data_IF_430572094040
#
_entry.id   IF_430572094040
#
_cell.length_a   1.000
_cell.length_b   1.000
_cell.length_c   1.000
_cell.angle_alpha   90.00
_cell.angle_beta   90.00
_cell.angle_gamma   90.00
#
_symmetry.space_group_name_H-M   'P 1'
#
loop_
_entity.id
_entity.type
_entity.pdbx_description
1 polymer ?
#
# COMPACT_ATOMS: atom_id res chain seq x y z
N UNK A 1 -25.91 -22.39 -101.79
CA UNK A 1 -26.36 -20.96 -101.96
C UNK A 1 -26.85 -19.86 -100.90
N UNK A 2 -25.87 -19.50 -99.83
CA UNK A 2 -25.66 -17.98 -99.98
C UNK A 2 -26.85 -17.16 -99.33
N UNK A 3 -26.77 -16.64 -98.30
CA UNK A 3 -26.47 -15.07 -98.34
C UNK A 3 -25.82 -14.66 -96.79
N UNK A 4 -25.40 -13.64 -97.21
CA UNK A 4 -23.98 -13.50 -95.61
C UNK A 4 -25.35 -12.04 -95.29
N UNK A 5 -25.14 -11.86 -94.15
CA UNK A 5 -25.86 -10.58 -93.64
C UNK A 5 -24.73 -10.14 -92.47
N UNK A 6 -24.33 -8.74 -92.72
CA UNK A 6 -23.84 -7.82 -91.98
C UNK A 6 -24.49 -7.47 -90.83
N UNK A 7 -23.82 -7.72 -89.83
CA UNK A 7 -24.60 -7.04 -88.31
C UNK A 7 -23.56 -6.40 -87.59
N UNK A 8 -23.53 -4.93 -87.46
CA UNK A 8 -22.61 -3.82 -86.62
C UNK A 8 -23.23 -4.19 -85.29
N UNK A 9 -21.25 -4.16 -84.86
CA UNK A 9 -21.49 -4.20 -83.48
C UNK A 9 -21.08 -2.83 -82.99
N UNK A 10 -22.25 -1.87 -82.29
CA UNK A 10 -22.36 -0.88 -81.31
C UNK A 10 -21.16 -0.92 -80.29
N UNK A 11 -19.88 -0.85 -80.10
CA UNK A 11 -18.95 -0.21 -79.24
C UNK A 11 -19.47 0.52 -78.15
N UNK A 12 -20.10 0.00 -76.78
CA UNK A 12 -20.37 0.91 -76.09
C UNK A 12 -19.16 0.84 -74.89
N UNK A 13 -18.16 1.81 -74.84
CA UNK A 13 -17.47 2.01 -74.10
C UNK A 13 -17.77 2.65 -72.42
N UNK A 14 -17.63 1.41 -71.78
CA UNK A 14 -18.29 1.52 -70.43
C UNK A 14 -17.19 2.31 -69.76
N UNK A 15 -16.53 3.29 -68.93
CA UNK A 15 -15.58 4.33 -68.12
C UNK A 15 -15.81 3.27 -66.86
N UNK A 16 -15.39 2.79 -66.25
CA UNK A 16 -15.34 2.14 -65.14
C UNK A 16 -14.14 2.97 -64.14
N UNK A 17 -14.74 4.08 -63.32
CA UNK A 17 -14.19 5.19 -62.80
C UNK A 17 -13.30 4.16 -61.46
N UNK A 18 -12.46 3.94 -61.28
CA UNK A 18 -11.99 3.22 -60.20
C UNK A 18 -11.78 4.23 -58.63
N UNK A 19 -12.90 4.12 -58.45
CA UNK A 19 -12.50 4.83 -56.89
C UNK A 19 -11.24 4.34 -56.10
N UNK A 20 -10.03 4.56 -55.92
CA UNK A 20 -9.11 4.53 -55.10
C UNK A 20 -9.70 5.19 -53.68
N UNK A 21 -10.26 4.42 -52.90
CA UNK A 21 -10.49 4.89 -51.54
C UNK A 21 -8.85 4.63 -50.98
N UNK A 22 -8.26 5.80 -50.84
CA UNK A 22 -6.90 5.41 -49.72
C UNK A 22 -7.24 5.48 -49.01
N UNK A 23 -7.13 4.06 -47.83
CA UNK A 23 -7.18 3.12 -46.97
C UNK A 23 -5.88 4.08 -45.97
N UNK A 24 -6.32 5.53 -45.08
CA UNK A 24 -5.23 5.86 -44.32
C UNK A 24 -5.27 4.96 -42.97
N UNK A 25 -4.08 4.09 -43.22
CA UNK A 25 -3.52 3.59 -41.93
C UNK A 25 -3.09 4.89 -40.94
N UNK A 26 -4.08 4.84 -40.48
CA UNK A 26 -3.32 5.91 -39.07
C UNK A 26 -2.49 4.90 -38.28
N UNK A 27 -1.67 5.14 -38.68
CA UNK A 27 -0.44 4.54 -37.73
C UNK A 27 -0.80 4.88 -36.44
N UNK A 28 -0.87 4.03 -35.34
CA UNK A 28 -1.13 4.17 -34.27
C UNK A 28 0.01 3.99 -33.76
N UNK A 29 1.00 5.49 -33.13
CA UNK A 29 2.00 5.70 -32.78
C UNK A 29 1.76 5.14 -31.39
N UNK A 30 2.74 3.99 -30.84
CA UNK A 30 2.86 3.49 -29.84
C UNK A 30 2.79 4.65 -28.47
N UNK A 31 1.59 4.60 -27.77
CA UNK A 31 1.85 5.88 -26.84
C UNK A 31 2.72 5.16 -25.66
N UNK A 32 3.35 5.96 -25.91
CA UNK A 32 5.07 6.14 -24.94
C UNK A 32 4.46 5.48 -23.04
N UNK A 33 4.97 4.95 -22.51
CA UNK A 33 4.45 4.96 -21.37
C UNK A 33 5.45 5.90 -20.05
N UNK A 34 5.44 6.35 -19.67
CA UNK A 34 5.94 6.72 -18.64
C UNK A 34 6.67 5.92 -17.19
N UNK A 35 8.03 5.31 -17.56
CA UNK A 35 8.17 4.26 -16.62
C UNK A 35 8.45 4.79 -15.20
N UNK A 36 7.22 4.42 -14.23
CA UNK A 36 7.23 4.96 -12.37
C UNK A 36 8.16 3.61 -11.64
N UNK A 37 8.92 3.55 -11.42
CA UNK A 37 10.14 2.80 -10.27
C UNK A 37 9.05 3.17 -8.96
N UNK A 38 7.82 2.14 -8.39
CA UNK A 38 7.81 1.93 -6.97
C UNK A 38 7.99 1.25 -5.70
N UNK A 39 8.60 1.68 -5.08
CA UNK A 39 9.16 0.76 -3.74
C UNK A 39 8.14 0.68 -3.32
N UNK A 40 8.14 -1.04 -2.34
CA UNK A 40 6.88 -1.51 -1.28
C UNK A 40 8.24 -1.37 -0.35
N UNK A 41 7.52 -1.31 0.92
CA UNK A 41 8.49 -1.14 1.95
C UNK A 41 8.82 -2.30 2.66
N UNK A 42 8.78 -3.62 2.44
CA UNK A 42 8.92 -5.03 2.30
C UNK A 42 9.63 -5.76 1.36
N UNK A 43 10.74 -6.71 2.41
CA UNK A 43 11.53 -7.45 1.04
C UNK A 43 10.18 -8.36 0.20
N UNK A 44 9.25 -8.49 0.52
CA UNK A 44 8.52 -9.30 -0.78
C UNK A 44 6.80 -8.66 -0.57
N UNK A 45 6.21 -9.29 -1.65
CA UNK A 45 5.24 -8.98 -2.19
C UNK A 45 3.79 -9.30 -0.82
N UNK A 46 3.16 -8.52 -0.16
CA UNK A 46 2.31 -9.14 0.85
C UNK A 46 0.60 -8.37 0.35
N UNK A 47 -0.54 -8.33 0.85
CA UNK A 47 -1.84 -8.64 0.33
C UNK A 47 -2.41 -6.80 0.67
N UNK A 48 -1.14 -5.72 0.99
CA UNK A 48 -1.67 -4.67 1.32
C UNK A 48 -0.84 -3.61 -0.31
N UNK A 49 0.07 -4.46 -0.83
CA UNK A 49 -0.40 -4.18 -2.58
C UNK A 49 -1.19 -4.73 -3.51
N UNK A 50 -2.24 -5.43 -3.11
CA UNK A 50 -3.73 -5.42 -3.98
C UNK A 50 -4.25 -4.41 -4.65
N UNK A 51 -4.48 -3.30 -4.11
CA UNK A 51 -4.48 -2.17 -4.73
C UNK A 51 -3.82 -1.85 -5.92
N UNK A 52 -2.60 -2.25 -5.96
CA UNK A 52 -1.53 -1.73 -6.81
C UNK A 52 -1.46 -2.63 -7.83
N UNK A 53 -1.98 -4.08 -7.65
CA UNK A 53 -1.95 -5.30 -8.48
C UNK A 53 -3.48 -5.49 -9.01
N UNK A 54 -4.18 -4.95 -8.57
CA UNK A 54 -5.47 -4.66 -9.19
C UNK A 54 -5.61 -3.15 -10.55
N UNK A 55 -4.78 -2.20 -10.19
CA UNK A 55 -4.42 -1.15 -11.00
C UNK A 55 -3.93 -1.79 -12.31
N UNK A 56 -2.79 -2.61 -12.09
CA UNK A 56 -2.00 -2.87 -13.43
C UNK A 56 -2.97 -4.16 -13.39
N UNK A 57 -3.36 -4.70 -13.63
CA UNK A 57 -4.25 -5.98 -13.96
C UNK A 57 -5.44 -5.31 -14.59
N UNK A 58 -6.06 -4.14 -14.09
CA UNK A 58 -7.25 -3.47 -14.34
C UNK A 58 -6.74 -2.37 -15.78
N UNK A 59 -5.37 -2.31 -16.06
CA UNK A 59 -5.31 -1.74 -17.05
C UNK A 59 -5.05 -0.07 -16.26
N UNK A 60 -5.62 0.45 -15.03
CA UNK A 60 -5.48 1.74 -14.80
C UNK A 60 -4.40 2.48 -14.50
N UNK A 61 -3.15 1.88 -14.56
CA UNK A 61 -1.75 2.67 -14.77
C UNK A 61 -1.49 3.04 -16.58
N UNK A 62 -1.76 2.38 -17.54
CA UNK A 62 -1.72 2.25 -18.55
C UNK A 62 -2.71 3.20 -19.00
N UNK A 63 -3.94 3.68 -18.92
CA UNK A 63 -4.90 4.33 -18.92
C UNK A 63 -4.33 5.92 -18.61
N UNK A 64 -3.97 6.36 -17.25
CA UNK A 64 -3.06 7.72 -17.17
C UNK A 64 -1.44 7.40 -17.59
N UNK A 65 -1.22 7.00 -18.95
CA UNK A 65 0.19 7.09 -19.40
C UNK A 65 1.37 6.33 -18.53
N UNK A 66 1.08 5.42 -17.45
CA UNK A 66 1.78 5.00 -16.71
C UNK A 66 2.35 3.74 -17.09
N UNK A 67 3.56 3.38 -16.73
CA UNK A 67 4.23 1.92 -16.54
C UNK A 67 4.96 1.67 -15.31
N UNK A 68 4.20 1.14 -13.86
CA UNK A 68 4.74 1.13 -12.54
C UNK A 68 5.40 -0.09 -12.98
N UNK A 69 6.94 -0.08 -12.45
CA UNK A 69 7.69 -1.25 -11.98
C UNK A 69 7.55 -1.14 -10.00
N UNK A 70 7.37 -2.12 -9.77
CA UNK A 70 7.40 -2.85 -8.28
C UNK A 70 8.70 -3.10 -7.78
N UNK A 71 9.14 -2.40 -7.18
CA UNK A 71 10.90 -3.22 -6.34
C UNK A 71 10.11 -3.39 -5.02
N UNK A 72 11.11 -4.46 -4.54
CA UNK A 72 11.00 -4.67 -3.42
C UNK A 72 12.33 -4.39 -2.37
N UNK A 73 12.17 -3.76 -1.54
CA UNK A 73 13.68 -3.45 -0.81
C UNK A 73 14.27 -4.85 -0.14
N UNK A 74 15.67 -4.68 -0.10
CA UNK A 74 15.96 -5.86 0.89
C UNK A 74 15.59 -5.51 2.06
N UNK A 75 15.68 -4.52 2.98
CA UNK A 75 14.66 -3.94 4.22
C UNK A 75 14.26 -2.54 4.22
N UNK A 76 13.11 -2.83 5.21
CA UNK A 76 11.98 -1.60 5.41
C UNK A 76 12.79 -0.01 4.97
N UNK A 77 14.50 -0.10 5.98
CA UNK A 77 14.98 1.51 5.50
C UNK A 77 15.55 1.86 4.50
N UNK A 78 15.68 1.25 3.39
CA UNK A 78 16.05 0.69 2.15
C UNK A 78 15.11 1.77 1.25
N UNK A 79 13.65 1.79 2.06
CA UNK A 79 12.79 2.55 0.52
C UNK A 79 13.28 3.95 0.71
N UNK A 80 13.36 4.69 2.28
CA UNK A 80 13.24 5.91 2.12
C UNK A 80 14.85 6.45 1.69
N UNK A 81 15.66 5.29 1.37
CA UNK A 81 17.14 5.84 1.00
C UNK A 81 17.12 6.05 -0.60
N UNK A 82 15.95 5.10 -1.56
CA UNK A 82 15.61 4.69 -2.74
C UNK A 82 14.79 5.71 -2.89
N UNK A 83 14.03 6.06 -2.36
CA UNK A 83 13.40 7.89 -3.17
C UNK A 83 14.12 8.84 -3.18
N UNK A 84 15.13 8.80 -1.91
CA UNK A 84 16.21 10.14 -1.57
C UNK A 84 17.40 10.09 -2.88
N UNK A 85 17.79 9.05 -3.23
CA UNK A 85 18.64 9.00 -4.07
C UNK A 85 18.13 8.83 -6.00
N UNK A 86 16.67 9.04 -5.79
CA UNK A 86 16.12 8.99 -6.94
C UNK A 86 15.84 7.34 -7.86
N UNK A 87 16.49 6.13 -7.16
CA UNK A 87 16.08 5.00 -7.38
C UNK A 87 15.13 4.28 -7.36
N UNK A 88 14.04 5.17 -6.90
CA UNK A 88 12.39 4.58 -6.63
C UNK A 88 11.77 6.38 -7.21
N UNK A 89 10.66 6.53 -7.79
CA UNK A 89 10.24 7.57 -7.83
C UNK A 89 9.20 8.25 -6.83
N UNK A 90 8.61 6.98 -6.50
CA UNK A 90 7.25 6.80 -5.34
C UNK A 90 7.60 5.77 -4.68
N UNK A 91 7.42 5.32 -3.08
CA UNK A 91 7.20 4.63 -2.59
C UNK A 91 5.94 4.58 -1.51
N UNK A 92 5.57 3.07 -0.84
CA UNK A 92 4.85 2.70 -0.03
C UNK A 92 6.15 2.34 1.48
N UNK A 93 5.68 3.60 2.28
CA UNK A 93 6.69 3.59 3.70
C UNK A 93 5.99 3.97 4.70
N UNK A 94 6.23 3.52 6.21
CA UNK A 94 5.65 4.21 7.64
C UNK A 94 5.62 5.24 7.59
N UNK A 95 4.25 5.63 8.28
CA UNK A 95 4.48 7.10 8.84
C UNK A 95 5.95 7.92 9.59
N UNK A 96 6.21 6.56 10.34
CA UNK A 96 7.10 6.84 11.76
C UNK A 96 8.13 7.15 10.86
N UNK A 97 8.73 6.16 9.87
CA UNK A 97 10.17 6.24 9.13
C UNK A 97 10.28 7.48 8.63
N UNK A 98 9.32 7.70 7.34
CA UNK A 98 9.01 9.26 7.31
C UNK A 98 9.24 9.98 8.08
N UNK A 99 8.28 10.47 8.79
CA UNK A 99 8.91 11.17 10.09
C UNK A 99 10.35 11.47 10.63
N UNK A 100 11.05 10.41 10.89
CA UNK A 100 12.39 10.45 11.25
C UNK A 100 13.21 10.95 9.90
N UNK A 101 13.14 10.46 8.77
CA UNK A 101 13.79 10.56 7.65
C UNK A 101 13.32 12.11 7.01
N UNK A 102 11.92 12.63 7.54
CA UNK A 102 12.39 13.58 7.41
C UNK A 102 13.34 14.93 8.66
N UNK A 103 13.15 14.49 9.98
CA UNK A 103 13.83 14.91 10.96
C UNK A 103 15.19 14.75 10.45
N UNK A 104 15.85 13.20 10.03
CA UNK A 104 17.03 13.48 9.60
C UNK A 104 17.65 14.75 7.88
N UNK A 105 16.59 15.26 7.79
CA UNK A 105 16.34 16.45 6.99
C UNK A 105 17.05 15.61 4.91
N UNK A 106 16.01 14.67 5.11
CA UNK A 106 15.57 13.59 3.47
C UNK A 106 14.62 14.78 3.25
N UNK A 107 14.24 14.60 2.08
CA UNK A 107 13.59 15.48 1.08
C UNK A 107 12.23 14.76 1.02
N UNK A 108 11.63 14.01 1.93
CA UNK A 108 10.40 13.73 1.55
C UNK A 108 9.24 14.07 1.48
N UNK A 109 8.31 14.27 0.71
CA UNK A 109 6.68 14.18 1.04
C UNK A 109 5.94 13.22 1.16
N UNK A 110 5.30 12.62 1.79
CA UNK A 110 4.03 11.88 1.96
C UNK A 110 2.84 12.88 0.87
N UNK A 111 2.46 11.92 -0.12
CA UNK A 111 1.11 12.38 -0.82
C UNK A 111 -0.13 11.95 -1.01
N UNK A 112 -0.16 10.82 0.01
CA UNK A 112 -1.47 9.98 -0.18
C UNK A 112 -1.15 9.57 1.25
N UNK A 113 -2.41 9.09 2.21
CA UNK A 113 -2.47 8.18 3.29
C UNK A 113 -2.42 6.48 2.61
N UNK A 114 -2.27 5.78 2.48
CA UNK A 114 -2.83 4.37 2.63
C UNK A 114 -3.90 3.94 3.24
N UNK A 115 -4.45 3.98 4.52
CA UNK A 115 -4.99 3.62 5.35
C UNK A 115 -5.94 5.21 6.21
N UNK A 116 -7.09 5.06 6.41
CA UNK A 116 -7.18 5.81 7.21
C UNK A 116 -7.60 5.74 8.78
N UNK A 117 -7.21 4.83 9.34
CA UNK A 117 -6.76 4.31 10.47
C UNK A 117 -5.82 3.42 11.13
N UNK A 118 -5.50 3.46 12.49
CA UNK A 118 -4.41 2.68 12.89
C UNK A 118 -5.41 1.31 13.20
N UNK A 119 -4.54 0.14 12.76
CA UNK A 119 -5.11 -0.91 13.05
C UNK A 119 -4.25 -2.14 13.99
N UNK A 120 -3.11 -1.27 14.02
CA UNK A 120 -1.95 -2.02 15.00
C UNK A 120 -2.75 -2.09 16.12
N UNK A 121 -2.12 -3.54 16.85
CA UNK A 121 -2.55 -4.34 18.39
C UNK A 121 -1.21 -4.97 18.66
N UNK A 122 -2.02 -5.95 19.53
CA UNK A 122 -1.40 -7.42 19.86
C UNK A 122 -2.81 -8.45 20.00
N UNK A 123 -1.89 -9.17 19.58
CA UNK A 123 -2.52 -10.21 19.42
C UNK A 123 -1.85 -11.61 20.00
N UNK A 124 -2.39 -12.18 20.44
CA UNK A 124 -1.99 -13.95 21.31
C UNK A 124 -3.04 -14.80 21.11
N UNK A 125 -2.52 -16.23 21.39
CA UNK A 125 -2.92 -17.74 20.99
C UNK A 125 -4.41 -17.26 21.33
N UNK A 126 -5.21 -18.38 20.62
CA UNK A 126 -6.73 -18.50 21.28
C UNK A 126 -6.53 -18.91 22.45
N UNK A 127 -7.42 -18.49 23.32
CA UNK A 127 -7.81 -18.65 24.11
C UNK A 127 -7.40 -18.20 25.21
N UNK A 128 -5.92 -17.51 25.25
CA UNK A 128 -5.07 -16.71 26.30
C UNK A 128 -5.92 -15.66 26.99
N UNK A 129 -5.68 -15.72 27.96
CA UNK A 129 -5.86 -14.48 29.22
C UNK A 129 -5.15 -13.17 29.22
N UNK A 130 -5.62 -12.87 28.00
CA UNK A 130 -4.21 -11.20 27.38
C UNK A 130 -5.09 -9.87 27.28
N UNK A 131 -4.71 -9.49 28.86
CA UNK A 131 -5.20 -7.60 29.24
C UNK A 131 -4.53 -7.45 29.57
N UNK A 132 -5.01 -5.41 29.16
CA UNK A 132 -3.93 -4.76 29.37
C UNK A 132 -3.19 -5.19 31.14
N UNK A 133 -4.32 -5.24 32.33
CA UNK A 133 -3.78 -5.76 33.64
C UNK A 133 -2.88 -6.64 34.13
N UNK A 134 -2.38 -7.33 32.90
CA UNK A 134 -1.49 -8.98 32.91
C UNK A 134 -0.41 -8.86 31.93
N UNK A 135 -0.62 -7.49 31.92
CA UNK A 135 1.00 -7.61 30.82
C UNK A 135 2.42 -7.78 31.49
N UNK A 136 2.51 -7.09 33.21
CA UNK A 136 3.78 -6.82 33.95
C UNK A 136 4.59 -8.72 34.08
N UNK A 137 5.80 -8.67 33.65
CA UNK A 137 6.36 -10.03 33.12
C UNK A 137 6.16 -10.25 32.20
N UNK A 138 5.00 -9.94 30.94
CA UNK A 138 4.84 -10.49 29.53
C UNK A 138 6.08 -10.07 28.61
N UNK A 139 6.61 -11.48 27.72
CA UNK A 139 7.11 -11.51 26.92
C UNK A 139 6.61 -11.16 25.40
N UNK A 140 6.92 -9.99 24.67
CA UNK A 140 6.14 -9.15 23.86
C UNK A 140 7.03 -9.54 22.84
N UNK A 141 6.80 -9.80 21.54
CA UNK A 141 7.15 -9.71 19.97
C UNK A 141 7.35 -8.26 19.27
N UNK A 142 8.65 -8.15 18.64
CA UNK A 142 8.47 -6.76 18.17
C UNK A 142 9.64 -6.95 17.08
N UNK A 143 9.14 -6.58 15.64
CA UNK A 143 9.88 -6.75 14.62
C UNK A 143 11.38 -5.43 14.56
N UNK A 144 11.33 -4.89 15.98
CA UNK A 144 12.27 -3.84 15.98
C UNK A 144 11.88 -2.20 14.99
N UNK A 145 10.96 -2.76 15.10
CA UNK A 145 10.50 -1.68 13.23
C UNK A 145 10.10 -0.35 14.42
N UNK A 146 9.99 1.38 13.37
CA UNK A 146 9.99 2.86 14.43
C UNK A 146 8.51 3.11 14.33
N UNK A 147 7.63 2.05 13.97
CA UNK A 147 6.52 2.45 14.24
C UNK A 147 5.78 1.65 15.79
N UNK A 148 6.55 -0.11 16.04
CA UNK A 148 5.88 -0.44 17.15
C UNK A 148 6.94 0.29 18.07
N UNK A 149 8.26 0.90 17.71
CA UNK A 149 8.91 1.46 19.27
C UNK A 149 8.08 2.41 19.62
N UNK A 150 7.73 3.52 18.43
CA UNK A 150 6.90 4.45 19.05
C UNK A 150 5.73 4.34 19.85
N UNK A 151 4.91 3.07 19.60
CA UNK A 151 3.62 2.89 20.23
C UNK A 151 3.64 1.79 21.20
N UNK A 152 4.89 1.17 21.52
CA UNK A 152 4.83 0.53 22.67
C UNK A 152 4.64 1.27 24.06
N UNK A 153 5.27 2.43 24.17
CA UNK A 153 4.86 3.34 25.26
C UNK A 153 3.94 3.65 25.73
N UNK A 154 3.01 3.64 24.80
CA UNK A 154 1.46 4.32 25.20
C UNK A 154 0.80 2.68 25.65
N UNK A 155 1.13 1.68 25.06
CA UNK A 155 0.47 0.60 25.64
C UNK A 155 0.63 0.17 27.30
N UNK A 156 2.27 0.61 27.28
CA UNK A 156 2.95 0.36 28.81
C UNK A 156 2.30 1.62 29.84
N UNK A 157 1.94 2.51 29.30
CA UNK A 157 1.31 3.55 29.91
C UNK A 157 0.02 3.74 30.29
N UNK A 158 -0.95 2.77 29.40
CA UNK A 158 -2.29 2.55 29.46
C UNK A 158 -2.35 1.50 30.52
N UNK A 159 -1.52 0.48 30.69
CA UNK A 159 -1.83 -0.63 31.80
C UNK A 159 -1.28 -0.12 32.71
N UNK A 160 -0.44 0.99 33.05
CA UNK A 160 -0.19 1.47 34.55
C UNK A 160 1.49 1.06 34.56
N UNK A 161 2.18 0.55 33.57
CA UNK A 161 3.83 0.06 33.54
C UNK A 161 4.82 0.90 32.96
N UNK A 162 5.61 0.90 33.13
CA UNK A 162 6.97 1.02 32.24
C UNK A 162 7.36 -0.31 31.54
N UNK A 163 8.34 0.66 30.28
CA UNK A 163 8.49 -0.67 29.28
C UNK A 163 9.78 -1.27 30.27
N UNK A 164 10.33 -1.07 30.97
CA UNK A 164 10.77 -2.37 31.59
C UNK A 164 10.44 -3.45 32.99
N UNK A 165 8.84 -3.19 32.65
CA UNK A 165 8.07 -4.13 33.18
C UNK A 165 7.62 -5.15 32.40
N UNK A 166 8.46 -5.31 31.25
CA UNK A 166 7.59 -6.24 29.93
C UNK A 166 9.26 -6.38 29.26
N UNK A 167 9.36 -7.73 28.88
CA UNK A 167 10.18 -8.35 28.29
C UNK A 167 10.32 -8.22 26.47
N UNK A 168 10.66 -7.14 25.84
CA UNK A 168 11.02 -7.12 24.53
C UNK A 168 11.37 -8.29 23.77
N UNK A 169 11.37 -9.03 22.50
CA UNK A 169 11.70 -9.93 21.66
C UNK A 169 12.05 -9.83 20.59
N UNK A 170 13.03 -9.44 19.84
CA UNK A 170 12.94 -9.12 18.53
C UNK A 170 13.57 -10.52 17.79
N UNK A 171 12.88 -10.61 16.29
CA UNK A 171 13.64 -12.18 15.43
C UNK A 171 12.64 -11.74 14.24
N UNK A 172 13.38 -12.72 13.78
CA UNK A 172 13.00 -12.92 11.97
C UNK A 172 11.60 -13.25 11.88
N UNK A 173 10.61 -13.74 12.84
CA UNK A 173 9.54 -14.54 12.46
C UNK A 173 9.06 -14.79 14.26
N UNK A 174 7.47 -14.44 14.94
CA UNK A 174 6.87 -14.34 15.54
C UNK A 174 6.11 -15.39 16.20
N UNK A 175 5.75 -16.14 14.38
CA UNK A 175 4.37 -17.16 14.70
C UNK A 175 5.25 -18.42 15.74
N UNK A 176 6.40 -18.97 15.75
CA UNK A 176 7.30 -20.28 15.87
C UNK A 176 7.36 -19.76 17.37
N UNK A 177 7.66 -18.68 17.37
CA UNK A 177 7.92 -17.90 19.34
C UNK A 177 6.52 -18.13 19.91
N UNK A 178 5.36 -17.36 18.98
CA UNK A 178 3.83 -17.47 19.75
C UNK A 178 3.56 -18.67 20.04
N UNK A 179 3.67 -19.97 19.09
CA UNK A 179 2.89 -20.91 19.52
C UNK A 179 3.97 -22.13 20.29
N UNK A 180 4.77 -21.87 20.11
CA UNK A 180 5.97 -22.77 21.37
C UNK A 180 5.65 -21.97 22.45
N UNK A 181 5.15 -20.93 23.01
CA UNK A 181 4.78 -20.05 24.20
C UNK A 181 5.99 -19.50 24.54
N UNK A 182 7.42 -18.91 24.10
CA UNK A 182 8.02 -18.23 23.72
C UNK A 182 7.89 -17.19 24.21
N UNK A 183 6.93 -16.53 23.60
CA UNK A 183 6.81 -14.77 23.78
C UNK A 183 5.02 -15.08 24.23
N UNK A 184 4.20 -14.20 24.94
CA UNK A 184 3.09 -14.35 25.13
C UNK A 184 2.12 -13.49 24.22
N UNK A 185 2.69 -12.40 23.08
CA UNK A 185 2.05 -12.27 22.36
C UNK A 185 2.88 -11.12 21.42
N UNK A 186 2.53 -11.15 20.57
CA UNK A 186 2.68 -10.53 19.17
C UNK A 186 1.91 -8.97 18.82
N UNK A 187 3.28 -8.19 18.43
CA UNK A 187 2.89 -6.60 18.05
C UNK A 187 2.78 -7.15 15.99
N UNK A 188 1.18 -6.79 15.60
CA UNK A 188 1.01 -6.49 14.26
C UNK A 188 -0.24 -5.50 14.02
N UNK A 189 -0.23 -5.57 12.74
CA UNK A 189 -1.88 -5.17 12.48
C UNK A 189 -2.61 -6.03 12.16
N UNK A 190 -3.72 -6.05 12.12
CA UNK A 190 -4.98 -6.75 12.51
C UNK A 190 -4.60 -7.89 11.17
N UNK A 191 -4.67 -7.22 10.00
CA UNK A 191 -4.46 -8.00 8.31
C UNK A 191 -3.97 -8.54 8.58
N UNK A 192 -2.40 -8.75 9.27
CA UNK A 192 -1.53 -9.40 9.59
C UNK A 192 -1.87 -10.54 10.46
N UNK A 193 -1.72 -10.11 11.63
CA UNK A 193 -1.77 -10.71 12.98
C UNK A 193 -3.08 -11.59 13.16
N UNK A 194 -4.09 -11.44 12.62
CA UNK A 194 -5.51 -12.09 12.65
C UNK A 194 -5.29 -13.77 11.57
N UNK A 195 -4.69 -13.13 10.17
CA UNK A 195 -4.82 -14.20 9.19
C UNK A 195 -3.41 -14.95 9.32
N UNK A 196 -2.10 -14.89 10.67
CA UNK A 196 -1.25 -15.34 10.71
C UNK A 196 -1.77 -16.44 11.97
N UNK A 197 -2.31 -16.18 12.97
CA UNK A 197 -3.13 -16.63 14.19
C UNK A 197 -3.93 -17.66 13.88
N UNK A 198 -5.00 -17.46 12.94
CA UNK A 198 -6.27 -18.12 12.39
C UNK A 198 -5.53 -19.11 11.26
N UNK A 199 -4.70 -19.18 10.65
CA UNK A 199 -4.28 -19.92 9.34
C UNK A 199 -3.05 -20.76 10.17
N UNK A 200 -2.49 -20.30 11.02
CA UNK A 200 -1.83 -21.23 12.36
C UNK A 200 -3.00 -22.31 13.12
N UNK A 201 -4.03 -22.19 13.96
CA UNK A 201 -4.54 -22.80 14.98
C UNK A 201 -6.03 -22.88 14.80
N UNK A 202 -6.66 -22.41 13.43
CA UNK A 202 -7.62 -22.26 12.85
C UNK A 202 -8.83 -21.72 13.54
N UNK A 203 -8.42 -20.60 14.85
CA UNK A 203 -8.79 -19.96 15.82
C UNK A 203 -8.97 -18.25 15.45
N UNK A 204 -9.76 -17.67 15.63
CA UNK A 204 -9.16 -16.11 15.58
C UNK A 204 -8.19 -15.97 17.07
N UNK A 205 -7.01 -15.18 16.75
CA UNK A 205 -6.13 -14.71 17.92
C UNK A 205 -7.26 -13.56 19.45
N UNK A 206 -6.62 -13.83 20.70
CA UNK A 206 -7.14 -12.89 21.47
C UNK A 206 -6.10 -11.44 20.93
N UNK A 207 -6.77 -10.57 21.00
CA UNK A 207 -6.96 -9.32 20.51
C UNK A 207 -6.82 -8.16 21.52
N UNK A 208 -6.07 -7.18 21.58
CA UNK A 208 -6.05 -6.09 22.00
C UNK A 208 -5.76 -4.46 21.41
N UNK A 209 -6.59 -4.01 20.20
CA UNK A 209 -6.55 -2.93 19.67
C UNK A 209 -5.82 -2.23 19.77
N UNK A 210 -5.01 -1.14 19.22
CA UNK A 210 -3.77 -0.03 19.34
C UNK A 210 -5.06 0.85 20.51
N UNK A 211 -6.15 1.38 19.94
CA UNK A 211 -7.22 2.20 20.69
C UNK A 211 -7.45 1.59 21.92
N UNK A 212 -7.52 0.62 22.02
CA UNK A 212 -8.04 -0.11 23.58
C UNK A 212 -7.22 -0.05 24.23
N UNK A 213 -5.67 -0.04 23.70
CA UNK A 213 -4.38 -0.24 24.34
C UNK A 213 -3.85 1.53 24.65
N UNK A 214 -4.42 2.21 24.29
CA UNK A 214 -4.09 3.63 24.46
C UNK A 214 -3.25 4.38 23.53
N UNK A 215 -2.70 3.66 22.16
CA UNK A 215 -2.44 3.96 20.64
C UNK A 215 -3.17 5.01 20.37
N UNK A 216 -2.51 6.24 19.27
CA UNK A 216 -2.91 6.84 18.28
C UNK A 216 -3.37 6.47 17.27
N UNK A 217 -5.13 6.97 16.98
CA UNK A 217 -5.15 6.62 15.60
C UNK A 217 -4.60 7.37 14.83
N UNK A 218 -3.90 6.99 14.28
CA UNK A 218 -2.57 7.80 13.15
C UNK A 218 -2.70 6.24 12.13
N UNK A 219 -2.93 6.26 10.48
CA UNK A 219 -2.56 6.03 9.25
C UNK A 219 -0.99 5.27 9.98
N UNK A 220 -0.99 4.05 9.58
CA UNK A 220 0.55 3.50 9.49
C UNK A 220 1.44 3.38 8.50
N UNK A 221 0.67 3.96 6.92
CA UNK A 221 1.29 3.56 5.81
C UNK A 221 0.80 4.51 4.92
N UNK A 222 1.73 5.35 4.23
CA UNK A 222 1.77 6.13 2.94
C UNK A 222 2.47 6.37 1.77
N UNK A 223 1.63 6.72 0.83
CA UNK A 223 2.48 6.82 -0.41
C UNK A 223 3.26 8.20 -0.22
N UNK A 224 4.86 8.09 -0.74
CA UNK A 224 5.53 9.06 -0.46
C UNK A 224 6.36 8.99 -1.64
N UNK A 225 7.20 10.79 -1.74
CA UNK A 225 7.77 10.81 -2.91
C UNK A 225 8.92 11.30 -2.17
N UNK A 226 9.92 12.40 -3.37
CA UNK A 226 10.46 13.50 -2.69
C UNK A 226 9.70 14.39 -2.97
N UNK A 227 10.25 15.87 -2.58
CA UNK A 227 9.64 17.30 -2.61
C UNK A 227 9.96 17.96 -4.17
N UNK A 228 11.28 17.61 -4.30
CA UNK A 228 11.31 17.90 -5.94
C UNK A 228 10.97 17.13 -6.90
N UNK A 229 10.83 15.81 -6.62
CA UNK A 229 10.11 14.81 -7.94
C UNK A 229 8.27 15.11 -7.99
N UNK A 230 7.82 15.20 -7.06
CA UNK A 230 6.64 15.77 -6.78
C UNK A 230 6.10 17.56 -7.10
N UNK A 231 7.17 18.10 -6.73
CA UNK A 231 7.29 19.42 -7.92
C UNK A 231 7.54 19.15 -10.07
N UNK A 232 8.68 18.41 -9.85
CA UNK A 232 8.94 18.00 -11.05
C UNK A 232 8.19 17.66 -12.32
N UNK A 233 7.73 16.40 -11.54
CA UNK A 233 6.31 15.33 -11.75
C UNK A 233 5.04 15.66 -11.36
N UNK A 234 4.26 16.49 -10.71
CA UNK A 234 3.48 16.89 -10.75
C UNK A 234 2.13 15.73 -11.57
N UNK A 235 2.18 15.77 -12.83
CA UNK A 235 1.29 15.33 -13.46
C UNK A 235 1.68 13.82 -13.18
N UNK A 236 2.66 12.38 -13.04
CA UNK A 236 2.94 11.53 -13.21
C UNK A 236 2.28 11.35 -11.63
N UNK A 237 2.28 12.16 -10.54
CA UNK A 237 2.40 11.79 -9.19
C UNK A 237 0.91 11.67 -9.28
N UNK A 238 0.09 12.83 -9.85
CA UNK A 238 -1.24 12.71 -9.65
C UNK A 238 -1.89 11.56 -10.86
N UNK A 239 -1.61 11.04 -11.47
CA UNK A 239 -1.69 10.22 -12.46
C UNK A 239 -1.72 8.88 -11.87
N UNK A 240 -0.34 8.48 -11.22
CA UNK A 240 -0.27 7.39 -10.12
C UNK A 240 -1.33 7.33 -9.12
N UNK A 241 -1.45 8.39 -7.95
CA UNK A 241 -2.63 8.14 -7.46
C UNK A 241 -3.98 8.43 -7.77
N UNK A 242 -3.91 8.48 -8.98
CA UNK A 242 -5.92 8.33 -9.68
C UNK A 242 -5.83 6.96 -10.07
N UNK A 243 -5.29 6.43 -10.62
CA UNK A 243 -5.19 4.93 -11.02
C UNK A 243 -4.84 3.60 -9.80
N UNK A 244 -4.14 3.94 -8.52
CA UNK A 244 -4.32 3.93 -7.56
C UNK A 244 -5.28 3.74 -6.66
N UNK A 245 -5.99 5.00 -7.27
CA UNK A 245 -7.47 4.93 -6.42
C UNK A 245 -8.60 4.20 -6.64
N UNK A 246 -8.76 4.25 -8.53
CA UNK A 246 -9.07 3.38 -9.34
C UNK A 246 -9.12 1.66 -8.69
N UNK A 247 -8.27 1.53 -8.64
CA UNK A 247 -7.41 0.06 -8.19
C UNK A 247 -8.05 -0.29 -6.51
N UNK A 248 -7.77 0.59 -5.53
CA UNK A 248 -8.41 0.24 -4.78
C UNK A 248 -9.87 0.14 -4.92
N UNK A 249 -10.47 1.08 -5.21
CA UNK A 249 -11.88 1.07 -5.44
C UNK A 249 -12.31 -0.13 -5.81
N UNK A 250 -11.88 -0.88 -7.22
CA UNK A 250 -12.19 -1.67 -8.09
C UNK A 250 -11.84 -3.42 -6.76
N UNK A 251 -10.86 -2.82 -5.86
CA UNK A 251 -10.11 -4.13 -4.90
C UNK A 251 -10.83 -3.93 -3.75
N UNK A 252 -11.92 -3.11 -3.49
CA UNK A 252 -12.81 -3.23 -2.18
C UNK A 252 -13.84 -3.49 -2.60
N UNK A 253 -14.51 -3.34 -3.91
CA UNK A 253 -16.18 -3.81 -4.46
C UNK A 253 -15.77 -5.45 -5.04
N UNK A 254 -14.02 -5.80 -5.08
CA UNK A 254 -13.85 -7.27 -5.73
C UNK A 254 -13.51 -7.94 -4.81
N UNK A 255 -13.35 -7.80 -3.33
CA UNK A 255 -11.92 -8.45 -2.67
C UNK A 255 -11.78 -9.93 -2.79
N UNK A 256 -12.88 -10.70 -2.90
CA UNK A 256 -12.35 -12.26 -3.33
C UNK A 256 -11.45 -11.89 -4.22
N UNK A 257 -12.17 -11.38 -5.82
CA UNK A 257 -11.22 -11.52 -6.77
C UNK A 257 -9.85 -11.14 -7.07
N UNK A 258 -9.70 -9.92 -5.77
CA UNK A 258 -8.77 -8.85 -5.66
C UNK A 258 -7.71 -9.31 -5.12
N UNK A 259 -8.06 -10.15 -3.78
CA UNK A 259 -6.74 -10.90 -3.19
C UNK A 259 -6.62 -12.51 -4.52
N UNK A 260 -7.35 -12.97 -5.08
CA UNK A 260 -7.17 -13.73 -6.00
C UNK A 260 -6.20 -13.51 -6.89
N UNK A 261 -6.35 -12.30 -7.36
CA UNK A 261 -5.23 -12.00 -8.44
C UNK A 261 -4.18 -11.32 -7.77
N UNK A 262 -3.96 -10.94 -6.64
CA UNK A 262 -2.73 -11.07 -5.77
C UNK A 262 -2.04 -12.46 -5.78
N UNK A 263 -2.95 -13.64 -5.46
CA UNK A 263 -1.97 -14.53 -5.65
C UNK A 263 -1.76 -14.97 -6.21
N UNK A 264 -2.45 -14.99 -7.22
CA UNK A 264 -2.11 -15.46 -9.10
C UNK A 264 -0.73 -14.51 -9.07
N UNK A 265 -0.51 -13.43 -8.93
CA UNK A 265 0.77 -12.53 -9.44
C UNK A 265 1.24 -12.92 -9.06
N UNK A 266 1.44 -13.25 -7.21
CA UNK A 266 2.79 -13.70 -6.39
C UNK A 266 2.62 -14.78 -5.55
N UNK A 267 3.12 -16.02 -6.44
CA UNK A 267 2.30 -17.33 -6.02
C UNK A 267 3.80 -17.80 -5.34
N UNK A 268 4.61 -16.81 -4.64
CA UNK A 268 6.30 -17.41 -4.30
C UNK A 268 6.20 -16.55 -2.87
N UNK A 269 5.02 -15.37 -2.92
CA UNK A 269 4.68 -14.71 -1.54
C UNK A 269 5.21 -15.20 -0.45
N UNK A 270 4.73 -16.18 0.18
CA UNK A 270 4.89 -17.29 1.48
C UNK A 270 3.27 -17.12 2.02
N UNK A 271 2.77 -16.48 1.70
CA UNK A 271 1.09 -16.25 2.24
C UNK A 271 0.27 -17.33 1.29
N UNK A 272 -0.45 -18.04 2.23
CA UNK A 272 -1.78 -18.98 1.19
C UNK A 272 -2.67 -18.15 0.91
N UNK A 273 -3.76 -18.44 -0.03
CA UNK A 273 -4.75 -17.61 -0.33
C UNK A 273 -5.80 -17.20 0.75
N UNK A 274 -6.01 -18.02 1.44
CA UNK A 274 -7.09 -18.02 2.55
C UNK A 274 -6.22 -16.76 3.71
N UNK A 275 -5.25 -16.92 3.83
CA UNK A 275 -4.24 -15.51 4.11
C UNK A 275 -4.93 -14.44 3.91
N UNK A 276 -4.47 -14.34 2.19
CA UNK A 276 -4.46 -13.10 1.33
C UNK A 276 -5.98 -12.60 1.60
N UNK A 277 -6.98 -13.45 1.23
CA UNK A 277 -8.21 -12.92 1.10
C UNK A 277 -8.78 -12.70 2.72
N UNK A 278 -8.57 -13.22 3.58
CA UNK A 278 -8.61 -12.54 5.27
C UNK A 278 -7.81 -11.21 5.32
N UNK A 279 -6.64 -11.24 5.34
CA UNK A 279 -6.21 -9.99 5.15
C UNK A 279 -6.66 -8.95 4.53
N UNK A 280 -6.95 -8.91 3.28
CA UNK A 280 -7.79 -8.09 2.40
C UNK A 280 -8.23 -7.88 3.18
N UNK A 281 -9.50 -8.22 3.36
CA UNK A 281 -10.98 -8.01 3.93
C UNK A 281 -10.89 -7.09 5.25
N UNK A 282 -10.01 -7.11 5.78
CA UNK A 282 -9.28 -6.68 7.22
C UNK A 282 -8.88 -5.35 7.14
N UNK A 283 -8.36 -5.11 5.84
CA UNK A 283 -7.11 -3.88 5.42
C UNK A 283 -9.05 -3.06 4.55
N UNK A 284 -9.80 -3.58 3.66
CA UNK A 284 -10.74 -2.74 3.35
C UNK A 284 -11.46 -1.67 4.45
N UNK A 285 -11.97 -1.90 5.45
CA UNK A 285 -12.62 -1.03 6.03
C UNK A 285 -11.68 0.02 6.49
N UNK A 286 -10.74 0.03 6.55
CA UNK A 286 -9.52 1.09 6.79
C UNK A 286 -9.27 2.17 5.94
N UNK A 287 -9.58 1.87 4.60
CA UNK A 287 -8.79 2.40 3.46
C UNK A 287 -9.79 4.06 3.32
N UNK A 288 -10.98 4.09 3.73
CA UNK A 288 -11.80 5.52 3.93
C UNK A 288 -11.94 5.77 5.08
N UNK A 289 -11.89 7.16 5.57
CA UNK A 289 -12.40 8.05 6.52
C UNK A 289 -13.82 7.75 6.92
N UNK A 290 -14.43 8.09 7.75
CA UNK A 290 -15.93 8.31 7.99
C UNK A 290 -17.20 9.43 7.17
N UNK A 291 -16.26 10.11 5.96
CA UNK A 291 -16.82 10.86 4.91
C UNK A 291 -16.73 9.61 3.72
N UNK A 292 -16.18 8.53 3.44
CA UNK A 292 -15.90 7.63 2.25
C UNK A 292 -15.10 8.36 1.84
N UNK A 293 -13.82 9.08 2.15
CA UNK A 293 -12.79 9.59 1.50
C UNK A 293 -11.61 8.80 1.48
N UNK A 294 -10.92 8.70 0.53
CA UNK A 294 -9.83 7.93 0.62
C UNK A 294 -8.60 8.79 0.65
N UNK A 295 -7.17 8.89 0.64
CA UNK A 295 -5.89 9.21 1.12
C UNK A 295 -5.82 10.33 1.60
N UNK A 296 -6.36 10.91 2.19
CA UNK A 296 -6.67 12.08 2.61
C UNK A 296 -6.13 12.27 3.70
N UNK A 297 -4.80 13.30 4.28
CA UNK A 297 -3.66 13.37 5.41
C UNK A 297 -4.76 14.83 5.70
N UNK A 298 -4.41 15.08 7.63
CA UNK A 298 -4.57 15.94 8.38
C UNK A 298 -3.63 16.48 8.97
N UNK A 299 -3.59 17.63 9.59
CA UNK A 299 -2.40 17.96 10.76
C UNK A 299 -2.41 17.15 11.90
N UNK A 300 -3.88 16.84 12.39
CA UNK A 300 -4.02 16.64 13.63
C UNK A 300 -3.30 15.06 13.61
N UNK A 301 -3.37 14.32 12.55
CA UNK A 301 -2.93 13.27 12.21
C UNK A 301 -0.71 12.70 12.14
N UNK A 302 -0.49 13.79 12.15
CA UNK A 302 0.51 13.97 12.04
C UNK A 302 1.62 14.62 13.10
N UNK A 303 0.51 15.60 14.13
CA UNK A 303 0.48 16.17 15.23
C UNK A 303 0.62 14.65 15.92
N UNK A 304 -0.59 13.86 16.21
CA UNK A 304 -0.64 12.68 16.38
C UNK A 304 0.25 12.06 16.68
N UNK A 305 1.15 11.58 15.70
CA UNK A 305 2.34 10.67 15.31
C UNK A 305 3.72 11.60 15.89
N UNK A 306 3.67 12.47 15.80
CA UNK A 306 5.10 13.57 16.47
C UNK A 306 4.94 13.29 17.92
N UNK A 307 3.91 13.12 18.45
CA UNK A 307 3.49 12.79 20.34
C UNK A 307 4.57 11.74 20.59
N UNK A 308 4.17 10.60 19.58
CA UNK A 308 4.49 9.05 19.99
C UNK A 308 6.52 9.20 19.67
N UNK A 309 6.36 9.77 18.53
CA UNK A 309 7.79 9.60 18.24
C UNK A 309 8.59 10.63 19.05
N UNK A 310 8.21 11.86 19.60
CA UNK A 310 9.06 12.57 20.88
C UNK A 310 8.93 11.78 21.92
N UNK A 311 7.91 11.33 22.50
CA UNK A 311 8.01 11.10 23.59
C UNK A 311 9.11 9.42 23.63
N UNK A 312 9.47 8.84 22.75
CA UNK A 312 10.04 7.58 22.71
C UNK A 312 11.83 8.13 21.77
N UNK A 313 11.70 9.55 21.82
CA UNK A 313 13.29 9.99 21.31
C UNK A 313 13.60 9.45 20.37
N UNK A 314 12.84 9.28 19.22
CA UNK A 314 12.66 9.07 17.92
C UNK A 314 12.89 9.97 16.96
N UNK A 315 12.15 11.50 17.36
CA UNK A 315 13.18 12.68 17.06
C UNK A 315 12.91 13.15 17.71
N UNK A 316 13.48 14.83 17.81
CA UNK A 316 13.96 15.74 18.77
C UNK A 316 12.47 16.44 18.74
N UNK A 317 11.94 16.89 17.83
CA UNK A 317 11.56 17.79 17.98
C UNK A 317 10.02 17.86 16.99
N UNK A 318 8.80 17.96 17.37
CA UNK A 318 7.65 18.03 16.33
C UNK A 318 8.02 19.10 15.40
N UNK A 319 8.24 19.09 14.19
CA UNK A 319 7.90 20.30 13.37
C UNK A 319 6.36 20.15 13.02
N UNK A 320 6.16 21.36 12.29
CA UNK A 320 5.10 21.59 11.62
C UNK A 320 4.55 20.60 10.25
N UNK A 321 3.05 19.86 10.49
CA UNK A 321 2.77 19.01 10.11
C UNK A 321 2.70 18.68 8.35
N UNK A 322 2.70 20.68 8.24
CA UNK A 322 2.93 20.67 6.38
C UNK A 322 4.34 21.19 5.66
N UNK A 323 4.94 20.02 6.42
CA UNK A 323 6.33 19.62 6.43
C UNK A 323 6.32 17.93 5.97
N UNK A 324 5.91 16.81 6.21
CA UNK A 324 5.61 15.77 6.20
C UNK A 324 4.82 15.86 4.70
N UNK A 325 3.76 16.30 4.40
CA UNK A 325 2.43 16.15 4.02
C UNK A 325 2.23 17.33 2.40
N UNK A 326 1.38 16.61 1.46
CA UNK A 326 0.63 17.84 0.32
C UNK A 326 -0.57 16.84 -0.21
N UNK A 327 -2.22 17.27 -0.05
CA UNK A 327 -3.02 16.89 -0.52
C UNK A 327 -3.08 17.55 -1.61
N UNK A 328 -2.46 18.68 -2.51
CA UNK A 328 -2.49 18.93 -3.83
C UNK A 328 -2.54 18.03 -4.74
N UNK A 329 -2.04 16.49 -4.52
CA UNK A 329 -1.88 15.77 -5.29
C UNK A 329 -2.96 14.72 -5.79
N UNK A 330 -3.43 14.62 -4.63
CA UNK A 330 -4.96 13.62 -4.77
C UNK A 330 -6.28 13.85 -5.44
N UNK A 331 -6.59 12.85 -6.53
CA UNK A 331 -7.46 12.79 -7.38
C UNK A 331 -8.50 13.33 -6.60
N UNK A 332 -9.97 13.95 -7.75
CA UNK A 332 -11.22 13.95 -7.21
C UNK A 332 -11.65 12.79 -6.94
N UNK A 333 -12.70 12.87 -5.90
CA UNK A 333 -13.75 11.92 -5.27
C UNK A 333 -14.66 11.67 -5.13
#
# INVERSE_FOLDING_TARGET
MKRRVLSGVLASSVLAASSLVAMSTVSGASVQLTKVNFVYDFPGPDMEITPIVAAQQQGYFASQGLKVNIIFPPDTSTSSQMLTTGAANIGFITTSDMAVAVQAKAPLLSVANYSMSNNWGLFAKPGSKLTLANLKGKKLFSWGDTWTNAMLPFVVKKAGLKMSDITVVTASNDMPLLLAGKIDWTTSTSNYGVPGIFGATGKNPVAITGAAAGVPNVPVWVYATTKSYASAHASVVKAFLKAVLEGTKYASAHQSAAAAAFTKAYPKSGYTAAYNKLGWSLTVPLLTNAKGKYFVQTDAQWSLLDQGLVATKQIKTAPTPSTYYSNAYLPAQ
#
